data_IF_973725207319
#
_entry.id   IF_973725207319
#
_cell.length_a   1.000
_cell.length_b   1.000
_cell.length_c   1.000
_cell.angle_alpha   90.00
_cell.angle_beta   90.00
_cell.angle_gamma   90.00
#
_symmetry.space_group_name_H-M   'P 1'
#
loop_
_entity.id
_entity.type
_entity.pdbx_description
1 polymer ?
#
# COMPACT_ATOMS: atom_id res chain seq x y z
N UNK A 1 17.41 -2.78 -20.53
CA UNK A 1 16.89 -1.52 -20.00
C UNK A 1 15.95 -1.11 -18.69
N UNK A 2 17.11 -0.78 -17.83
CA UNK A 2 17.18 -0.49 -16.56
C UNK A 2 16.16 0.75 -16.00
N UNK A 3 14.62 0.87 -15.94
CA UNK A 3 14.28 1.68 -15.69
C UNK A 3 14.21 2.02 -14.45
N UNK A 4 14.51 3.55 -13.85
CA UNK A 4 14.58 3.83 -12.69
C UNK A 4 13.91 4.86 -11.88
N UNK A 5 13.20 4.97 -11.35
CA UNK A 5 12.43 5.92 -10.64
C UNK A 5 11.23 6.44 -11.25
N UNK A 6 10.18 5.08 -11.27
CA UNK A 6 8.64 6.20 -11.73
C UNK A 6 8.12 4.87 -11.20
N UNK A 7 7.19 5.03 -9.44
CA UNK A 7 6.24 3.94 -9.16
C UNK A 7 5.34 4.17 -10.22
N UNK A 8 5.59 2.97 -10.98
CA UNK A 8 4.47 2.71 -12.16
C UNK A 8 3.24 2.35 -11.85
N UNK A 9 2.15 2.99 -12.61
CA UNK A 9 1.00 2.58 -11.73
C UNK A 9 0.88 1.13 -11.15
N UNK A 10 1.23 0.26 -12.12
CA UNK A 10 1.38 -1.32 -11.66
C UNK A 10 2.13 -1.46 -10.35
N UNK A 11 3.38 -0.79 -10.19
CA UNK A 11 4.03 -0.90 -9.17
C UNK A 11 3.28 -0.25 -8.01
N UNK A 12 2.87 0.55 -7.50
CA UNK A 12 2.16 1.15 -7.00
C UNK A 12 0.43 0.20 -6.72
N UNK A 13 -0.20 -0.13 -7.44
CA UNK A 13 -0.80 -1.35 -7.29
C UNK A 13 -0.66 -2.50 -6.30
N UNK A 14 0.53 -2.94 -7.03
CA UNK A 14 1.57 -3.91 -6.33
C UNK A 14 1.41 -4.12 -4.70
N UNK A 15 2.14 -3.11 -4.93
CA UNK A 15 2.25 -2.74 -3.16
C UNK A 15 0.99 -2.01 -2.03
N UNK A 16 0.11 -1.76 -2.80
CA UNK A 16 -1.67 -1.48 -2.49
C UNK A 16 -2.13 -2.84 -1.82
N UNK A 17 -1.48 -3.86 -2.95
CA UNK A 17 -2.32 -5.13 -2.93
C UNK A 17 -1.28 -6.00 -1.11
N UNK A 18 0.04 -5.89 -1.35
CA UNK A 18 0.49 -6.03 -0.54
C UNK A 18 0.73 -5.99 0.87
N UNK A 19 0.30 -4.06 1.07
CA UNK A 19 -0.22 -3.81 2.36
C UNK A 19 -1.17 -4.27 3.18
N UNK A 20 -2.34 -4.48 1.80
CA UNK A 20 -3.68 -4.71 2.01
C UNK A 20 -3.73 -6.72 2.64
N UNK A 21 -2.77 -7.28 2.18
CA UNK A 21 -2.62 -8.47 2.98
C UNK A 21 -1.90 -8.53 4.38
N UNK A 22 -0.89 -7.68 4.31
CA UNK A 22 -0.18 -7.28 5.61
C UNK A 22 -1.29 -6.58 6.59
N UNK A 23 -2.02 -5.58 6.46
CA UNK A 23 -2.96 -5.74 7.33
C UNK A 23 -3.97 -6.16 8.16
N UNK A 24 -4.72 -7.39 6.83
CA UNK A 24 -5.70 -8.19 7.18
C UNK A 24 -4.63 -9.40 8.10
N UNK A 25 -3.66 -9.58 7.94
CA UNK A 25 -3.00 -10.11 8.84
C UNK A 25 -2.78 -9.93 10.28
N UNK A 26 -2.42 -8.11 10.59
CA UNK A 26 -2.43 -7.94 11.67
C UNK A 26 -3.85 -7.76 11.97
N UNK A 27 -4.68 -7.39 11.62
CA UNK A 27 -6.03 -7.55 12.14
C UNK A 27 -6.44 -8.88 12.31
N UNK A 28 -6.18 -10.13 12.21
CA UNK A 28 -6.38 -11.11 12.19
C UNK A 28 -5.91 -11.53 13.66
N UNK A 29 -4.40 -10.91 13.96
CA UNK A 29 -3.54 -10.96 14.80
C UNK A 29 -4.20 -10.23 16.17
N UNK A 30 -4.73 -9.29 16.01
CA UNK A 30 -5.64 -8.71 16.75
C UNK A 30 -4.91 -7.52 17.77
N UNK A 31 -3.82 -7.00 16.22
CA UNK A 31 -2.49 -5.79 16.14
C UNK A 31 -3.32 -4.88 16.11
N UNK A 32 -4.24 -3.94 16.37
CA UNK A 32 -4.70 -2.82 15.84
C UNK A 32 -4.10 -2.09 15.49
N UNK A 33 -2.71 -1.63 16.17
CA UNK A 33 -2.19 -0.30 15.92
C UNK A 33 -1.61 -0.42 14.92
N UNK A 34 -1.07 -1.71 14.30
CA UNK A 34 -0.08 -2.03 13.35
C UNK A 34 -0.99 -1.97 12.04
N UNK A 35 -2.25 -2.43 12.09
CA UNK A 35 -3.16 -2.58 11.60
C UNK A 35 -3.79 -0.99 11.09
N UNK A 36 -4.06 -0.05 12.12
CA UNK A 36 -4.12 1.20 11.59
C UNK A 36 -2.94 2.03 10.99
N UNK A 37 -1.84 1.62 11.09
CA UNK A 37 -0.76 2.37 10.45
C UNK A 37 -0.46 2.08 9.01
N UNK A 38 -0.88 0.78 9.04
CA UNK A 38 -0.80 0.06 7.15
C UNK A 38 -2.16 0.75 6.47
N UNK A 39 -2.88 0.89 7.40
CA UNK A 39 -4.21 1.11 6.48
C UNK A 39 -3.67 2.89 6.36
N UNK A 40 -3.46 3.55 6.97
CA UNK A 40 -3.13 4.92 6.63
C UNK A 40 -1.93 4.71 5.68
N UNK A 41 -0.92 4.25 5.37
CA UNK A 41 -0.20 3.86 4.50
C UNK A 41 -1.18 3.86 3.17
N UNK A 42 -2.44 2.74 3.02
CA UNK A 42 -2.76 2.41 1.74
C UNK A 42 -3.69 3.68 1.37
N UNK A 43 -4.01 4.26 2.27
CA UNK A 43 -4.62 5.80 1.95
C UNK A 43 -3.89 6.51 1.41
N UNK A 44 -2.37 6.71 1.70
CA UNK A 44 -1.51 7.83 1.08
C UNK A 44 -0.98 7.29 -0.26
N UNK A 45 -1.08 5.68 -0.53
CA UNK A 45 -0.65 5.13 -1.67
C UNK A 45 -2.13 5.34 -2.96
N UNK A 46 -3.02 5.31 -2.02
CA UNK A 46 -4.14 5.48 -3.17
C UNK A 46 -4.41 6.85 -3.33
N UNK A 47 -3.91 7.99 -2.43
CA UNK A 47 -4.54 9.13 -3.20
C UNK A 47 -3.25 9.31 -4.23
N UNK A 48 -1.71 9.18 -4.08
CA UNK A 48 -0.98 9.24 -4.84
C UNK A 48 -0.99 8.52 -6.08
N UNK A 49 -1.95 7.27 -6.21
CA UNK A 49 -2.37 6.81 -7.37
C UNK A 49 -3.31 7.76 -8.37
N UNK A 50 -3.90 8.38 -7.49
CA UNK A 50 -5.10 8.98 -8.04
C UNK A 50 -4.63 10.62 -8.56
N UNK A 51 -3.40 11.05 -7.52
CA UNK A 51 -2.63 11.57 -8.21
C UNK A 51 -2.29 11.97 -9.53
N UNK A 52 -1.60 10.48 -9.83
CA UNK A 52 -0.78 10.32 -10.50
C UNK A 52 -1.24 9.70 -11.66
N UNK A 53 -2.76 9.38 -11.61
CA UNK A 53 -3.46 8.61 -12.86
C UNK A 53 -3.77 9.83 -13.76
#
# INVERSE_FOLDING_TARGET
>A
DNVPMDMSPKALQQKIHELEGLMMQHAQNLEFEEAAQIRDQLHQLRELFIAAS
#
